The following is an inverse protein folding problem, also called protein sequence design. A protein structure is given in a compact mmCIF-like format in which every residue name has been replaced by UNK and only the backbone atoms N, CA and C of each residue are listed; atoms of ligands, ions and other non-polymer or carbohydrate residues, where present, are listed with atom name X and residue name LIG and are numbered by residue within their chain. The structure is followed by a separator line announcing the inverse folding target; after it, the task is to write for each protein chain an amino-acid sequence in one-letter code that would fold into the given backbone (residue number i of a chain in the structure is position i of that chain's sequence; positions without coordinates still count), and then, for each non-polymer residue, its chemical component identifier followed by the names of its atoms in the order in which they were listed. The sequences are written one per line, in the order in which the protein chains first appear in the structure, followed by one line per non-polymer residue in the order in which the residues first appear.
data_IF_042638425143
#
_entry.id   IF_042638425143
#
_cell.length_a   1.000
_cell.length_b   1.000
_cell.length_c   1.000
_cell.angle_alpha   90.00
_cell.angle_beta   90.00
_cell.angle_gamma   90.00
#
_symmetry.space_group_name_H-M   'P 1'
#
loop_
_entity.id
_entity.type
_entity.pdbx_description
1 polymer ?
#
# COMPACT_ATOMS: atom_id res chain seq x y z
N UNK A 1 6.20 -79.62 -56.13
CA UNK A 1 6.16 -79.39 -54.61
C UNK A 1 7.07 -78.37 -53.83
N UNK A 2 8.29 -78.39 -54.43
CA UNK A 2 9.16 -77.82 -53.57
C UNK A 2 9.68 -76.57 -53.72
N UNK A 3 9.16 -75.61 -54.20
CA UNK A 3 9.06 -74.21 -54.71
C UNK A 3 8.52 -73.46 -53.42
N UNK A 4 7.46 -73.78 -53.14
CA UNK A 4 6.90 -73.19 -51.73
C UNK A 4 7.47 -72.86 -50.25
N UNK A 5 7.78 -73.86 -49.89
CA UNK A 5 8.92 -73.68 -48.71
C UNK A 5 10.08 -72.62 -48.77
N UNK A 6 10.95 -72.61 -50.04
CA UNK A 6 11.99 -71.61 -49.87
C UNK A 6 10.88 -70.21 -49.89
N UNK A 7 9.89 -69.85 -50.78
CA UNK A 7 9.17 -68.61 -51.11
C UNK A 7 8.92 -68.54 -49.02
N UNK A 8 8.47 -68.83 -48.49
CA UNK A 8 8.66 -68.64 -47.35
C UNK A 8 9.19 -68.75 -46.32
N UNK A 9 10.33 -69.38 -46.68
CA UNK A 9 11.28 -68.92 -45.67
C UNK A 9 12.40 -67.48 -45.83
N UNK A 10 11.95 -67.34 -47.19
CA UNK A 10 12.89 -65.67 -47.42
C UNK A 10 11.22 -64.74 -47.20
N UNK A 11 10.06 -65.14 -46.97
CA UNK A 11 9.52 -64.42 -46.16
C UNK A 11 9.69 -64.43 -45.12
N UNK A 12 9.86 -65.11 -44.05
CA UNK A 12 10.07 -65.04 -42.53
C UNK A 12 11.79 -64.26 -42.44
N UNK A 13 12.72 -64.40 -43.32
CA UNK A 13 13.91 -63.89 -42.91
C UNK A 13 13.61 -62.46 -43.34
N UNK A 14 13.17 -61.90 -44.09
CA UNK A 14 12.74 -60.99 -44.69
C UNK A 14 11.85 -60.05 -43.12
N UNK A 15 11.00 -60.76 -42.40
CA UNK A 15 10.08 -60.19 -41.88
C UNK A 15 11.44 -59.68 -40.45
N UNK A 16 11.87 -60.85 -40.01
CA UNK A 16 12.80 -61.11 -38.95
C UNK A 16 13.55 -59.81 -38.95
N UNK A 17 14.23 -59.69 -40.39
CA UNK A 17 15.35 -58.54 -40.65
C UNK A 17 14.25 -57.17 -40.90
N UNK A 18 13.54 -56.87 -41.14
CA UNK A 18 12.62 -55.86 -40.40
C UNK A 18 11.92 -55.72 -39.46
N UNK A 19 11.78 -56.78 -38.64
CA UNK A 19 11.45 -56.58 -36.99
C UNK A 19 12.53 -56.09 -36.35
N UNK A 20 14.19 -56.79 -36.54
CA UNK A 20 15.13 -55.92 -36.20
C UNK A 20 15.63 -54.89 -36.63
N UNK A 21 15.49 -54.59 -37.61
CA UNK A 21 15.60 -53.05 -38.18
C UNK A 21 15.01 -51.91 -37.40
N UNK A 22 13.51 -52.34 -37.69
CA UNK A 22 12.64 -51.54 -36.61
C UNK A 22 12.73 -51.29 -35.01
N UNK A 23 13.22 -52.95 -34.80
CA UNK A 23 13.77 -52.16 -32.97
C UNK A 23 15.16 -51.83 -32.98
N UNK A 24 15.88 -51.80 -33.63
CA UNK A 24 17.39 -50.94 -34.14
C UNK A 24 17.19 -49.19 -34.03
N UNK A 25 16.14 -48.99 -34.93
CA UNK A 25 15.83 -47.77 -35.04
C UNK A 25 14.60 -47.21 -33.75
N UNK A 26 14.08 -48.19 -33.16
CA UNK A 26 13.61 -47.45 -31.82
C UNK A 26 14.14 -47.50 -30.97
N UNK A 27 15.32 -47.99 -30.79
CA UNK A 27 16.08 -48.47 -29.47
C UNK A 27 16.88 -46.90 -29.96
N UNK A 28 17.02 -46.66 -30.58
CA UNK A 28 18.41 -45.32 -31.01
C UNK A 28 17.22 -43.57 -30.80
N UNK A 29 15.91 -44.22 -31.20
CA UNK A 29 14.77 -42.74 -31.26
C UNK A 29 14.41 -42.62 -29.64
N UNK A 30 14.30 -43.88 -29.02
CA UNK A 30 13.79 -43.51 -27.20
C UNK A 30 14.40 -42.73 -26.50
N UNK A 31 16.00 -42.44 -26.64
CA UNK A 31 17.04 -41.81 -25.80
C UNK A 31 16.49 -40.47 -26.03
N UNK A 32 16.34 -40.16 -27.34
CA UNK A 32 15.71 -38.79 -27.80
C UNK A 32 14.88 -38.05 -27.29
N UNK A 33 13.81 -39.39 -27.06
CA UNK A 33 12.26 -39.02 -26.52
C UNK A 33 12.48 -38.70 -24.80
N UNK A 34 13.51 -39.57 -24.37
CA UNK A 34 13.12 -39.59 -23.20
C UNK A 34 13.71 -38.32 -22.04
N UNK A 35 14.89 -37.88 -23.39
CA UNK A 35 15.85 -36.58 -23.15
C UNK A 35 14.43 -35.61 -23.37
N UNK A 36 13.83 -35.06 -24.17
CA UNK A 36 12.87 -33.98 -24.78
C UNK A 36 11.73 -34.37 -23.28
N UNK A 37 11.59 -35.42 -22.62
CA UNK A 37 10.40 -35.44 -21.96
C UNK A 37 10.85 -35.06 -20.34
N UNK A 38 12.46 -35.42 -20.37
CA UNK A 38 13.08 -35.09 -19.32
C UNK A 38 13.28 -33.33 -19.95
N UNK A 39 13.56 -32.80 -20.28
CA UNK A 39 14.07 -31.36 -20.64
C UNK A 39 12.51 -30.57 -20.30
N UNK A 40 11.55 -31.46 -21.01
CA UNK A 40 10.02 -30.73 -20.94
C UNK A 40 9.42 -30.78 -19.28
N UNK A 41 9.47 -31.89 -18.25
CA UNK A 41 9.34 -31.89 -17.57
C UNK A 41 9.56 -30.55 -16.46
N UNK A 42 11.61 -30.66 -16.46
CA UNK A 42 12.69 -29.56 -15.73
C UNK A 42 11.85 -28.01 -16.14
N UNK A 43 11.44 -27.91 -17.29
CA UNK A 43 10.92 -26.76 -18.01
C UNK A 43 10.15 -26.25 -17.47
N UNK A 44 8.78 -27.45 -17.06
CA UNK A 44 7.45 -26.85 -16.21
C UNK A 44 7.46 -26.84 -15.00
N UNK A 45 8.00 -27.56 -14.00
CA UNK A 45 8.74 -27.73 -12.65
C UNK A 45 9.29 -25.89 -12.55
N UNK A 46 10.29 -25.76 -13.22
CA UNK A 46 10.89 -24.08 -13.23
C UNK A 46 10.00 -23.28 -13.29
N UNK A 47 8.66 -23.17 -14.65
CA UNK A 47 7.56 -22.76 -14.63
C UNK A 47 6.86 -22.50 -13.24
N UNK A 48 6.11 -23.47 -12.86
CA UNK A 48 5.15 -23.92 -11.57
C UNK A 48 5.77 -23.40 -10.38
N UNK A 49 7.44 -23.44 -10.25
CA UNK A 49 8.09 -22.57 -9.00
C UNK A 49 8.07 -21.06 -9.49
N UNK A 50 8.45 -20.55 -10.63
CA UNK A 50 8.48 -19.29 -10.99
C UNK A 50 6.88 -18.53 -10.63
N UNK A 51 5.96 -19.47 -11.17
CA UNK A 51 4.71 -18.92 -11.22
C UNK A 51 4.36 -18.68 -9.62
N UNK A 52 4.13 -19.94 -8.87
CA UNK A 52 4.21 -19.82 -7.35
C UNK A 52 4.76 -18.95 -6.53
N UNK A 53 6.08 -18.32 -6.75
CA UNK A 53 7.08 -17.38 -6.52
C UNK A 53 6.15 -16.06 -6.46
N UNK A 54 5.79 -16.15 -8.12
CA UNK A 54 5.04 -14.18 -8.52
C UNK A 54 3.78 -14.25 -8.06
N UNK A 55 3.01 -15.43 -7.38
CA UNK A 55 1.87 -15.69 -6.28
C UNK A 55 1.69 -15.03 -5.49
N UNK A 56 2.54 -15.75 -4.39
CA UNK A 56 3.19 -15.25 -3.10
C UNK A 56 3.86 -14.29 -3.26
N UNK A 57 4.86 -13.26 -4.22
CA UNK A 57 5.00 -12.05 -4.53
C UNK A 57 3.73 -11.39 -4.27
N UNK A 58 2.62 -11.36 -5.15
CA UNK A 58 2.05 -10.67 -5.68
C UNK A 58 0.56 -10.65 -4.03
N UNK A 59 0.44 -11.61 -3.48
CA UNK A 59 -0.09 -11.45 -2.14
C UNK A 59 0.55 -10.85 -1.49
N UNK A 60 1.67 -10.99 -0.77
CA UNK A 60 2.45 -9.81 0.07
C UNK A 60 2.53 -8.70 -0.36
N UNK A 61 2.85 -8.40 -1.46
CA UNK A 61 2.68 -6.62 -2.32
C UNK A 61 0.88 -6.25 -2.06
N UNK A 62 0.53 -7.16 -2.28
CA UNK A 62 -1.36 -6.83 -2.29
C UNK A 62 -1.51 -6.58 -0.55
N UNK A 63 -1.01 -7.54 0.32
CA UNK A 63 -1.64 -7.07 1.88
C UNK A 63 -1.03 -6.28 2.54
N UNK A 64 0.66 -5.55 2.37
CA UNK A 64 1.03 -4.56 2.16
C UNK A 64 0.36 -3.27 1.76
N UNK A 65 0.32 -3.37 0.28
CA UNK A 65 -0.13 -2.03 -0.34
C UNK A 65 -2.03 -1.86 0.88
N UNK A 66 -2.98 -2.97 0.81
CA UNK A 66 -4.13 -2.99 1.73
C UNK A 66 -3.96 -2.12 3.41
N UNK A 67 -2.98 -3.11 3.88
CA UNK A 67 -2.78 -2.30 5.35
C UNK A 67 -1.95 -0.88 5.50
N UNK A 68 -1.35 -0.75 4.42
CA UNK A 68 -0.76 0.73 4.23
C UNK A 68 -1.74 2.15 3.74
N UNK A 69 -2.88 1.63 3.11
CA UNK A 69 -3.88 2.00 2.45
C UNK A 69 -4.99 2.59 3.77
N UNK A 70 -5.23 1.11 4.43
CA UNK A 70 -6.20 1.28 5.71
C UNK A 70 -5.54 2.07 7.06
N UNK A 71 -4.32 1.94 6.95
CA UNK A 71 -3.69 2.89 7.97
C UNK A 71 -3.67 4.47 7.70
N UNK A 72 -3.76 4.91 6.60
CA UNK A 72 -3.66 6.20 5.75
C UNK A 72 -5.11 6.54 6.43
N UNK A 73 -6.30 5.46 5.80
CA UNK A 73 -7.63 5.93 5.78
C UNK A 73 -8.00 6.42 7.34
N UNK A 74 -7.48 5.61 8.10
CA UNK A 74 -7.64 5.63 9.33
C UNK A 74 -7.01 7.14 10.40
N UNK A 75 -6.11 6.98 9.93
CA UNK A 75 -5.43 8.16 10.64
C UNK A 75 -6.11 9.60 9.81
N UNK A 76 -5.68 9.50 8.20
CA UNK A 76 -7.01 10.76 7.99
C UNK A 76 -8.25 11.12 8.40
N UNK A 77 -8.98 9.97 8.60
CA UNK A 77 -10.29 10.29 9.58
C UNK A 77 -10.42 10.69 11.07
N UNK A 78 -9.45 10.04 11.42
CA UNK A 78 -8.68 10.95 12.83
C UNK A 78 -8.44 12.22 13.08
N UNK A 79 -8.03 12.35 12.27
CA UNK A 79 -7.41 13.75 12.02
C UNK A 79 -8.14 14.86 11.89
N UNK A 80 -9.47 14.66 11.00
CA UNK A 80 -10.26 14.97 10.23
C UNK A 80 -11.56 15.43 11.58
N UNK A 81 -11.33 14.41 12.27
CA UNK A 81 -12.09 14.45 13.66
C UNK A 81 -11.38 15.09 15.04
N UNK A 82 -10.17 15.62 14.91
CA UNK A 82 -9.66 16.78 15.39
C UNK A 82 -8.74 15.89 16.75
N UNK A 83 -8.54 15.06 16.21
CA UNK A 83 -7.61 13.68 17.22
C UNK A 83 -6.11 14.88 17.27
N UNK A 84 -5.79 15.05 19.03
CA UNK A 84 -4.93 15.76 19.07
C UNK A 84 -3.94 14.55 19.05
N UNK A 85 -3.50 13.05 19.35
CA UNK A 85 -2.80 11.98 19.10
C UNK A 85 -3.20 11.38 18.35
N UNK A 86 -2.82 11.40 17.63
CA UNK A 86 -3.69 10.47 16.23
C UNK A 86 -2.76 9.16 15.99
N UNK A 87 -1.54 9.15 16.29
CA UNK A 87 -0.91 7.92 16.60
C UNK A 87 -1.20 6.92 17.57
N UNK A 88 -1.35 7.46 18.67
CA UNK A 88 -2.51 7.04 19.81
C UNK A 88 -3.18 5.95 19.60
N UNK A 89 -4.57 6.86 19.04
CA UNK A 89 -6.22 6.56 18.82
C UNK A 89 -5.48 5.67 17.49
N UNK A 90 -4.26 5.97 16.51
CA UNK A 90 -4.77 4.97 15.47
C UNK A 90 -4.22 3.00 16.30
N UNK A 91 -3.48 3.50 17.09
CA UNK A 91 -2.61 1.93 17.83
C UNK A 91 -4.24 1.44 18.98
N UNK A 92 -4.78 1.85 19.55
CA UNK A 92 -6.54 1.22 19.68
C UNK A 92 -7.39 0.84 18.66
N UNK A 93 -7.27 2.00 17.49
CA UNK A 93 -8.51 1.37 16.38
C UNK A 93 -8.31 0.16 15.61
N UNK A 94 -6.99 0.17 15.13
CA UNK A 94 -6.31 -0.02 13.40
C UNK A 94 -6.73 -2.14 13.84
N UNK A 95 -6.70 -2.54 14.68
CA UNK A 95 -7.00 -3.73 14.58
C UNK A 95 -8.03 -4.22 15.10
N UNK A 96 -9.15 -3.02 15.25
CA UNK A 96 -10.99 -3.33 14.92
C UNK A 96 -11.29 -3.16 13.55
N UNK A 97 -10.56 -2.44 12.83
CA UNK A 97 -10.92 -2.05 11.28
C UNK A 97 -10.69 -3.20 10.26
N UNK A 98 -11.29 -3.56 9.70
CA UNK A 98 -10.98 -4.22 8.54
C UNK A 98 -11.76 -3.97 7.02
N UNK A 99 -11.24 -4.40 6.16
CA UNK A 99 -11.47 -4.21 4.76
C UNK A 99 -13.43 -5.22 4.62
N UNK A 100 -14.21 -4.95 4.59
CA UNK A 100 -15.20 -5.53 3.89
C UNK A 100 -15.08 -5.98 2.72
N UNK A 101 -16.49 -6.88 2.40
CA UNK A 101 -16.54 -8.04 1.34
C UNK A 101 -16.67 -6.85 0.12
N UNK A 102 -16.93 -5.78 0.41
CA UNK A 102 -17.69 -4.87 -0.29
C UNK A 102 -16.75 -3.78 -0.80
N UNK A 103 -15.20 -4.12 0.02
CA UNK A 103 -14.03 -2.97 -0.12
C UNK A 103 -13.84 -1.98 0.62
N UNK A 104 -14.74 -1.48 1.71
CA UNK A 104 -14.95 -0.59 2.06
C UNK A 104 -14.23 -1.12 3.31
N UNK A 105 -14.08 0.03 4.47
CA UNK A 105 -13.45 -0.22 5.60
C UNK A 105 -14.56 0.07 6.75
N UNK A 106 -14.88 -0.84 7.66
CA UNK A 106 -16.06 -1.72 8.35
C UNK A 106 -14.99 -1.84 9.63
N UNK A 107 -15.46 -1.59 10.94
CA UNK A 107 -15.55 -2.37 12.42
C UNK A 107 -15.74 -3.13 12.76
N UNK A 108 -14.79 -4.49 13.28
CA UNK A 108 -15.35 -5.72 13.27
C UNK A 108 -16.99 -5.83 14.14
N UNK A 109 -17.53 -4.84 14.41
CA UNK A 109 -19.12 -4.80 14.88
C UNK A 109 -19.76 -4.59 13.46
N UNK A 110 -19.34 -4.20 12.45
CA UNK A 110 -20.33 -4.17 10.86
C UNK A 110 -20.44 -2.77 10.52
N UNK A 111 -20.24 -1.99 11.40
CA UNK A 111 -20.29 -0.33 11.34
C UNK A 111 -19.27 0.52 10.14
N UNK A 112 -19.91 1.33 9.61
CA UNK A 112 -18.97 2.51 8.82
C UNK A 112 -17.30 2.83 9.66
N UNK A 113 -16.61 2.86 9.15
CA UNK A 113 -15.29 3.35 9.90
C UNK A 113 -15.44 4.07 10.35
N UNK A 114 -15.97 5.48 9.75
CA UNK A 114 -16.41 6.98 9.90
C UNK A 114 -17.21 6.39 11.29
N UNK A 115 -18.44 6.20 11.12
CA UNK A 115 -19.20 5.88 12.50
C UNK A 115 -18.73 5.49 13.39
N UNK A 116 -17.97 5.21 13.40
CA UNK A 116 -17.12 3.79 14.88
C UNK A 116 -15.67 5.03 15.07
N UNK A 117 -15.43 5.90 14.21
CA UNK A 117 -14.36 6.57 14.72
C UNK A 117 -14.82 7.93 15.19
N UNK A 118 -16.58 8.17 15.05
CA UNK A 118 -16.71 9.12 15.78
C UNK A 118 -17.46 9.08 17.15
N UNK A 119 -17.65 7.85 17.16
CA UNK A 119 -18.08 7.02 18.22
C UNK A 119 -16.77 7.15 19.28
N UNK A 120 -16.43 6.36 18.53
CA UNK A 120 -14.21 6.70 19.58
C UNK A 120 -14.12 7.47 20.20
N UNK A 121 -14.16 8.73 19.15
CA UNK A 121 -13.55 10.42 19.64
C UNK A 121 -14.74 10.59 20.99
N UNK A 122 -15.91 10.52 20.25
CA UNK A 122 -16.77 11.01 21.46
C UNK A 122 -16.82 10.21 23.19
N UNK A 123 -16.76 9.03 23.07
CA UNK A 123 -15.81 8.25 23.97
C UNK A 123 -14.84 8.64 24.91
N UNK A 124 -14.31 9.09 23.72
CA UNK A 124 -12.59 9.42 24.68
C UNK A 124 -11.73 11.29 24.38
N UNK A 125 -12.68 11.73 25.03
CA UNK A 125 -12.37 13.22 24.80
C UNK A 125 -11.20 13.79 25.39
N UNK A 126 -10.51 12.95 26.37
CA UNK A 126 -8.53 13.20 25.93
C UNK A 126 -8.25 13.13 24.72
N UNK A 127 -8.59 12.48 23.71
CA UNK A 127 -7.85 12.14 22.60
C UNK A 127 -7.98 13.60 21.85
N UNK A 128 -8.80 14.35 22.33
CA UNK A 128 -9.37 15.76 21.62
C UNK A 128 -8.48 17.18 22.15
N UNK A 129 -7.74 17.80 21.73
CA UNK A 129 -7.15 19.24 22.07
C UNK A 129 -7.82 19.59 23.19
N UNK A 130 -7.30 20.00 24.42
CA UNK A 130 -8.20 21.02 25.43
C UNK A 130 -8.50 22.00 25.08
N UNK A 131 -9.90 22.12 25.01
CA UNK A 131 -10.70 22.89 25.02
C UNK A 131 -10.92 23.83 25.99
N UNK A 132 -9.98 24.81 25.83
CA UNK A 132 -10.30 25.59 26.90
C UNK A 132 -12.00 26.35 27.30
N UNK A 133 -13.19 25.93 27.95
CA UNK A 133 -14.19 25.69 28.10
C UNK A 133 -14.31 27.47 28.17
N UNK A 134 -14.63 28.78 27.81
CA UNK A 134 -14.48 29.60 27.64
C UNK A 134 -15.82 30.38 28.97
N UNK A 135 -15.24 30.48 29.92
CA UNK A 135 -16.51 30.96 31.03
C UNK A 135 -15.30 32.04 31.99
N UNK A 136 -15.14 32.76 32.32
CA UNK A 136 -16.43 33.95 32.29
C UNK A 136 -15.41 35.52 31.92
N UNK A 137 -15.44 35.94 31.19
CA UNK A 137 -15.38 37.83 31.06
C UNK A 137 -13.87 38.25 31.41
N UNK A 138 -12.90 37.77 30.74
CA UNK A 138 -11.90 38.56 30.56
C UNK A 138 -11.15 38.64 29.64
N UNK A 139 -10.94 39.51 28.53
CA UNK A 139 -9.81 39.09 27.59
C UNK A 139 -8.68 39.65 28.32
N UNK A 140 -7.73 38.81 28.61
CA UNK A 140 -6.52 38.77 28.97
C UNK A 140 -5.90 37.87 27.71
N UNK A 141 -5.19 38.76 26.74
CA UNK A 141 -4.59 38.88 25.79
C UNK A 141 -3.53 37.80 26.17
N UNK A 142 -4.05 36.37 25.58
CA UNK A 142 -2.65 35.52 25.44
C UNK A 142 -1.98 35.16 24.03
N UNK A 143 -0.96 35.77 23.30
CA UNK A 143 -0.28 35.62 22.38
C UNK A 143 -0.21 34.41 22.01
N UNK A 144 -0.79 34.36 20.59
CA UNK A 144 -0.51 32.35 19.81
C UNK A 144 0.92 33.04 19.71
N UNK A 145 1.45 32.16 19.94
CA UNK A 145 3.35 32.28 19.59
C UNK A 145 3.03 31.68 17.65
N UNK A 146 2.31 31.65 17.23
CA UNK A 146 2.52 31.56 15.68
C UNK A 146 3.61 32.50 15.41
N UNK A 147 4.67 31.46 14.66
CA UNK A 147 5.53 33.11 14.26
C UNK A 147 4.87 34.20 12.95
N UNK A 148 4.81 35.36 13.33
CA UNK A 148 4.34 36.21 12.01
C UNK A 148 5.39 36.20 11.05
N UNK A 149 4.48 35.52 10.09
CA UNK A 149 5.98 36.27 9.36
C UNK A 149 6.17 37.55 9.28
N UNK A 150 7.93 37.90 8.72
CA UNK A 150 8.41 38.77 8.81
C UNK A 150 7.79 39.91 7.60
N UNK A 151 6.92 40.94 7.81
CA UNK A 151 6.73 41.89 6.76
C UNK A 151 7.50 42.24 5.92
N UNK A 152 7.67 41.68 4.91
CA UNK A 152 8.47 42.01 3.93
C UNK A 152 8.42 43.76 2.70
N UNK A 153 9.13 44.26 3.46
CA UNK A 153 9.51 45.51 3.62
C UNK A 153 9.41 46.28 2.13
N UNK A 154 9.92 45.49 0.80
CA UNK A 154 9.53 45.72 -0.37
C UNK A 154 8.09 46.24 -0.95
N UNK A 155 7.38 45.58 0.11
CA UNK A 155 5.46 45.64 0.09
C UNK A 155 5.27 46.24 0.30
N UNK A 156 5.80 47.35 1.34
CA UNK A 156 4.98 48.58 1.31
C UNK A 156 4.96 49.30 0.14
N UNK A 157 3.88 49.66 -0.13
CA UNK A 157 3.90 50.77 -1.31
C UNK A 157 2.28 51.98 -1.09
N UNK A 158 2.17 52.97 -1.13
CA UNK A 158 1.53 53.85 -1.32
C UNK A 158 0.20 52.85 -2.21
N UNK A 159 -0.77 52.45 -1.80
CA UNK A 159 -2.14 51.68 -2.43
C UNK A 159 -2.69 50.68 -1.44
N UNK A 160 -1.74 50.04 -0.67
CA UNK A 160 -1.84 48.45 0.46
C UNK A 160 -3.44 48.39 1.00
N UNK A 161 -3.92 47.39 1.34
CA UNK A 161 -5.51 47.48 1.89
C UNK A 161 -5.20 47.61 3.21
N UNK A 162 -6.86 48.39 3.65
CA UNK A 162 -6.30 48.59 4.96
C UNK A 162 -6.64 47.90 5.85
N UNK A 163 -6.69 46.85 5.77
CA UNK A 163 -6.15 45.49 6.98
C UNK A 163 -4.16 45.60 6.78
N UNK A 164 -3.63 45.54 5.99
CA UNK A 164 -2.13 45.63 5.63
C UNK A 164 -1.80 46.65 6.33
N UNK A 165 -2.06 47.74 5.93
CA UNK A 165 -1.58 49.43 6.58
C UNK A 165 -1.93 48.96 8.46
N UNK A 166 -3.11 48.41 8.97
CA UNK A 166 -3.35 48.45 10.47
C UNK A 166 -1.73 47.21 10.39
N UNK A 167 -1.75 46.35 10.26
CA UNK A 167 -0.68 45.01 10.77
C UNK A 167 0.62 45.93 10.80
N UNK A 168 0.75 46.48 9.67
CA UNK A 168 2.57 47.74 9.77
C UNK A 168 2.47 48.29 10.84
N UNK A 169 1.05 49.36 10.95
CA UNK A 169 1.16 49.91 12.26
C UNK A 169 1.37 49.48 13.46
N UNK A 170 1.21 48.41 13.78
CA UNK A 170 1.37 47.62 14.56
C UNK A 170 2.48 46.69 14.81
N UNK A 171 3.24 46.64 13.79
CA UNK A 171 4.34 45.98 13.73
C UNK A 171 5.55 47.03 13.96
N UNK A 172 5.12 48.65 13.47
CA UNK A 172 6.15 49.43 13.79
C UNK A 172 5.80 50.12 15.66
N UNK A 173 4.56 49.46 16.16
CA UNK A 173 4.54 50.22 17.21
C UNK A 173 4.88 49.23 18.16
N UNK A 174 5.37 47.75 17.97
CA UNK A 174 6.14 46.44 18.66
C UNK A 174 7.50 47.00 18.22
N UNK A 175 7.51 47.50 17.43
CA UNK A 175 9.39 47.61 17.30
C UNK A 175 9.73 48.93 18.29
N UNK A 176 9.05 50.15 17.76
CA UNK A 176 9.43 51.25 18.50
C UNK A 176 9.66 50.86 20.40
N UNK A 177 8.36 50.35 20.63
CA UNK A 177 8.37 50.10 22.12
C UNK A 177 9.71 48.91 22.61
N UNK A 178 10.04 48.33 21.71
CA UNK A 178 11.40 47.51 21.70
C UNK A 178 12.32 48.49 22.23
N UNK A 179 12.54 49.57 21.50
CA UNK A 179 13.75 50.18 21.27
C UNK A 179 13.56 51.52 22.32
N UNK A 180 12.28 51.48 22.81
CA UNK A 180 12.30 52.71 24.23
C UNK A 180 12.34 51.97 25.37
N UNK A 181 12.64 50.58 25.21
CA UNK A 181 12.21 49.72 26.51
C UNK A 181 14.14 49.39 26.93
N UNK A 182 14.79 49.62 25.89
CA UNK A 182 16.47 49.32 25.72
C UNK A 182 16.86 50.16 25.82
N UNK A 183 17.06 51.56 26.79
CA UNK A 183 17.60 52.56 27.26
C UNK A 183 17.68 53.20 28.87
#
# INVERSE_FOLDING_TARGET
MAEEGGKNNIREIVQAVVQEFVRAEQSKAEPGYKTELLEERRRRETLEQRVNELVTETERARAKAEEAERSASIRAELQKLGVAKVELAYKAVKDEIQRGEDGRLMAQDGVDMKDYLTRFVGENPELLPARLAGGSGASAGQRSSGGQAAIDIDKIKPGMSAEELDRVRQEIARVASQTLRGM
#
